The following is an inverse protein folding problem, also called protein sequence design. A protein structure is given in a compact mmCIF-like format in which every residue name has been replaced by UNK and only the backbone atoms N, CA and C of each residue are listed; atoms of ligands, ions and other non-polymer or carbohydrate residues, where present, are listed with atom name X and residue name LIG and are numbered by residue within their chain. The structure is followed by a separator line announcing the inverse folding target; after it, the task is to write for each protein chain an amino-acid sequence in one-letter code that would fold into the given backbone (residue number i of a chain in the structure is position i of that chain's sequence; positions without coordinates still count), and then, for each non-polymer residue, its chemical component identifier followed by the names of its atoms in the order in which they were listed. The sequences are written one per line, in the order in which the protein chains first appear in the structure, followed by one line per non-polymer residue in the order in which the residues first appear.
data_IF_077404718739
#
_entry.id   IF_077404718739
#
_cell.length_a   1.000
_cell.length_b   1.000
_cell.length_c   1.000
_cell.angle_alpha   90.00
_cell.angle_beta   90.00
_cell.angle_gamma   90.00
#
_symmetry.space_group_name_H-M   'P 1'
#
loop_
_entity.id
_entity.type
_entity.pdbx_description
1 polymer ?
#
# COMPACT_ATOMS: atom_id res chain seq x y z
N UNK A 1 -26.55 29.51 14.09
CA UNK A 1 -25.35 28.72 14.55
C UNK A 1 -24.77 27.23 14.78
N UNK A 2 -26.03 26.81 15.28
CA UNK A 2 -26.17 25.37 15.90
C UNK A 2 -26.30 24.20 14.45
N UNK A 3 -26.93 24.60 13.32
CA UNK A 3 -26.75 24.15 12.35
C UNK A 3 -25.34 23.93 11.83
N UNK A 4 -24.53 24.62 12.01
CA UNK A 4 -23.25 24.45 11.16
C UNK A 4 -22.74 23.32 11.61
N UNK A 5 -22.37 23.14 13.12
CA UNK A 5 -21.53 22.22 14.31
C UNK A 5 -22.36 20.89 13.49
N UNK A 6 -23.60 20.50 13.98
CA UNK A 6 -24.51 19.07 13.48
C UNK A 6 -24.31 18.71 12.12
N UNK A 7 -23.86 19.46 10.91
CA UNK A 7 -23.77 19.01 9.62
C UNK A 7 -22.41 19.05 9.56
N UNK A 8 -21.01 19.66 10.39
CA UNK A 8 -20.02 19.26 10.36
C UNK A 8 -19.86 17.79 11.02
N UNK A 9 -20.23 18.01 12.42
CA UNK A 9 -20.53 16.09 12.17
C UNK A 9 -20.63 15.06 11.63
N UNK A 10 -22.42 15.78 11.09
CA UNK A 10 -22.53 13.93 10.08
C UNK A 10 -21.91 14.20 8.89
N UNK A 11 -21.02 15.70 8.54
CA UNK A 11 -20.04 15.09 7.26
C UNK A 11 -19.11 13.76 7.66
N UNK A 12 -18.74 14.65 8.72
CA UNK A 12 -17.37 13.59 9.39
C UNK A 12 -17.38 11.94 9.61
N UNK A 13 -19.14 12.33 10.28
CA UNK A 13 -19.08 10.68 10.33
C UNK A 13 -19.56 10.01 9.04
N UNK A 14 -19.85 11.08 8.32
CA UNK A 14 -20.48 9.72 6.81
C UNK A 14 -18.60 9.84 5.87
N UNK A 15 -17.95 10.73 6.37
CA UNK A 15 -16.81 10.36 5.53
C UNK A 15 -15.63 9.22 7.05
N UNK A 16 -15.83 9.31 7.88
CA UNK A 16 -14.86 8.69 8.86
C UNK A 16 -15.29 7.26 9.18
N UNK A 17 -16.32 7.27 9.13
CA UNK A 17 -17.25 5.73 9.24
C UNK A 17 -16.56 4.93 8.42
N UNK A 18 -16.78 5.01 6.89
CA UNK A 18 -16.16 3.74 5.78
C UNK A 18 -14.95 3.31 6.00
N UNK A 19 -14.05 4.84 6.02
CA UNK A 19 -12.42 4.90 6.47
C UNK A 19 -12.01 3.89 7.64
N UNK A 20 -13.01 3.91 8.54
CA UNK A 20 -12.22 3.53 10.25
C UNK A 20 -13.36 1.49 9.42
N UNK A 21 -14.02 1.52 9.05
CA UNK A 21 -14.68 -0.07 8.66
C UNK A 21 -13.45 -0.61 7.82
N UNK A 22 -12.93 0.17 6.76
CA UNK A 22 -12.19 -0.30 5.19
C UNK A 22 -10.52 -0.18 6.61
N UNK A 23 -10.40 0.48 7.54
CA UNK A 23 -8.93 0.28 7.93
C UNK A 23 -9.50 -1.20 8.83
N UNK A 24 -10.07 -1.70 9.81
CA UNK A 24 -10.63 -2.34 10.40
C UNK A 24 -11.03 -4.08 9.85
N UNK A 25 -11.09 -3.83 8.57
CA UNK A 25 -11.58 -5.39 7.80
C UNK A 25 -9.65 -5.35 7.19
N UNK A 26 -8.70 -4.54 6.64
CA UNK A 26 -7.29 -4.30 6.57
C UNK A 26 -7.01 -5.16 7.93
N UNK A 27 -7.13 -4.97 8.80
CA UNK A 27 -6.42 -5.11 10.48
C UNK A 27 -6.64 -6.84 10.46
N UNK A 28 -7.81 -7.03 10.24
CA UNK A 28 -8.67 -8.50 10.48
C UNK A 28 -8.47 -9.34 9.12
N UNK A 29 -8.00 -9.04 8.19
CA UNK A 29 -7.24 -9.97 7.17
C UNK A 29 -5.73 -10.46 7.65
N UNK A 30 -5.14 -9.75 8.33
CA UNK A 30 -3.89 -10.50 8.76
C UNK A 30 -4.51 -11.41 10.05
N UNK A 31 -5.01 -11.17 10.67
CA UNK A 31 -5.73 -12.04 12.18
C UNK A 31 -6.64 -13.40 11.64
N UNK A 32 -7.13 -13.10 10.32
CA UNK A 32 -7.47 -13.99 9.29
C UNK A 32 -6.61 -15.42 8.92
N UNK A 33 -5.50 -14.55 8.37
CA UNK A 33 -4.36 -15.82 7.77
C UNK A 33 -3.71 -16.55 8.98
N UNK A 34 -2.76 -15.27 10.17
CA UNK A 34 -2.51 -16.12 11.12
C UNK A 34 -3.58 -17.63 11.72
N UNK A 35 -4.75 -17.15 11.84
CA UNK A 35 -5.95 -18.03 12.69
C UNK A 35 -6.04 -19.48 11.33
N UNK A 36 -6.22 -19.09 9.95
CA UNK A 36 -6.37 -20.16 8.91
C UNK A 36 -4.87 -21.02 9.20
N UNK A 37 -3.44 -20.84 9.38
CA UNK A 37 -2.66 -21.39 9.51
C UNK A 37 -2.03 -21.98 10.84
N UNK A 38 -3.17 -21.11 11.80
CA UNK A 38 -2.84 -21.50 13.18
C UNK A 38 -2.16 -22.87 13.85
N UNK A 39 -3.42 -23.68 13.07
CA UNK A 39 -3.59 -25.16 13.47
C UNK A 39 -2.61 -26.13 12.65
N UNK A 40 -1.61 -25.38 11.88
CA UNK A 40 -0.32 -26.20 11.24
C UNK A 40 1.05 -26.03 11.53
N UNK A 41 0.48 -25.08 13.06
CA UNK A 41 2.05 -25.43 13.83
C UNK A 41 3.06 -24.16 13.62
N UNK A 42 4.00 -23.83 14.51
CA UNK A 42 5.16 -22.40 14.30
C UNK A 42 5.47 -21.92 13.11
N UNK A 43 5.89 -22.71 12.04
CA UNK A 43 6.15 -22.28 10.65
C UNK A 43 6.04 -21.94 10.23
N UNK A 44 4.56 -22.42 10.12
CA UNK A 44 3.18 -21.66 8.73
C UNK A 44 2.92 -20.26 9.82
N UNK A 45 2.89 -20.29 10.72
CA UNK A 45 2.54 -18.77 11.28
C UNK A 45 3.74 -17.70 11.41
N UNK A 46 5.25 -18.12 11.40
CA UNK A 46 6.44 -17.08 11.26
C UNK A 46 6.01 -17.11 10.10
N UNK A 47 5.62 -17.98 8.56
CA UNK A 47 6.04 -17.49 7.88
C UNK A 47 4.98 -16.54 7.02
N UNK A 48 3.72 -16.82 7.56
CA UNK A 48 2.84 -15.42 7.20
C UNK A 48 3.20 -14.20 7.82
N UNK A 49 3.39 -14.25 9.35
CA UNK A 49 3.94 -12.46 9.62
C UNK A 49 5.01 -12.15 9.33
N UNK A 50 5.94 -12.79 8.30
CA UNK A 50 7.31 -12.96 7.75
C UNK A 50 6.98 -12.05 6.37
N UNK A 51 5.62 -13.03 5.60
CA UNK A 51 4.72 -12.49 4.78
C UNK A 51 4.37 -10.71 5.19
N UNK A 52 3.47 -10.71 5.95
CA UNK A 52 2.92 -9.18 5.95
C UNK A 52 3.90 -8.18 6.51
N UNK A 53 4.97 -8.35 7.10
CA UNK A 53 5.70 -7.80 7.21
C UNK A 53 6.42 -7.00 5.86
N UNK A 54 6.93 -8.37 4.89
CA UNK A 54 7.83 -7.41 3.97
C UNK A 54 6.11 -6.81 3.19
N UNK A 55 5.00 -7.43 2.86
CA UNK A 55 3.74 -6.65 2.05
C UNK A 55 3.40 -5.39 2.86
N UNK A 56 3.50 -4.90 4.35
CA UNK A 56 3.50 -3.86 4.54
C UNK A 56 4.94 -2.84 4.61
N UNK A 57 6.09 -3.09 4.43
CA UNK A 57 7.11 -2.50 3.60
C UNK A 57 6.72 -1.96 2.19
N UNK A 58 6.18 -3.13 1.73
CA UNK A 58 6.17 -2.41 0.17
C UNK A 58 4.58 -1.70 0.15
N UNK A 59 3.20 -1.60 0.83
CA UNK A 59 2.38 -0.92 0.82
C UNK A 59 2.46 0.47 1.00
N UNK A 60 3.70 0.59 2.34
CA UNK A 60 3.88 1.87 2.45
C UNK A 60 4.78 2.44 1.21
N UNK A 61 5.74 2.16 1.14
CA UNK A 61 6.22 2.87 -0.58
C UNK A 61 5.14 3.23 -0.85
N UNK A 62 4.25 1.98 -1.85
CA UNK A 62 3.23 2.50 -2.98
C UNK A 62 2.35 4.00 -2.07
N UNK A 63 2.11 4.02 -0.93
CA UNK A 63 1.40 4.81 -0.36
C UNK A 63 2.13 6.18 -0.17
N UNK A 64 3.16 6.18 0.38
CA UNK A 64 3.95 7.04 -0.03
C UNK A 64 3.82 8.13 -1.69
N UNK A 65 4.09 7.60 -2.73
CA UNK A 65 4.13 7.65 -3.71
C UNK A 65 3.02 8.55 -4.13
N UNK A 66 1.64 7.45 -3.98
CA UNK A 66 0.37 7.85 -4.29
C UNK A 66 -0.04 9.26 -3.42
N UNK A 67 0.11 9.38 -1.83
CA UNK A 67 -0.13 10.53 -1.46
C UNK A 67 0.85 11.71 -2.05
N UNK A 68 2.18 11.45 -2.26
CA UNK A 68 2.85 12.95 -2.83
C UNK A 68 2.10 13.21 -3.89
N UNK A 69 1.68 11.93 -4.92
CA UNK A 69 1.11 12.99 -6.45
C UNK A 69 0.00 13.46 -5.90
N UNK A 70 -0.69 13.26 -5.49
CA UNK A 70 -2.37 13.66 -5.08
C UNK A 70 -2.37 15.07 -4.40
N UNK A 71 -1.11 15.30 -3.78
CA UNK A 71 -1.25 16.50 -2.99
C UNK A 71 -0.34 17.59 -4.13
N UNK A 72 0.74 17.32 -4.77
CA UNK A 72 0.96 18.07 -6.00
C UNK A 72 -0.23 19.00 -6.64
N UNK A 73 -0.72 17.35 -7.26
CA UNK A 73 -1.41 17.43 -8.84
C UNK A 73 -3.12 18.58 -8.14
N UNK A 74 -3.53 18.05 -7.14
CA UNK A 74 -4.32 18.76 -5.97
C UNK A 74 -4.10 20.23 -5.86
N UNK A 75 -3.05 20.87 -5.30
CA UNK A 75 -2.02 22.07 -5.20
C UNK A 75 -2.28 22.53 -6.36
N UNK A 76 -1.78 21.77 -7.68
CA UNK A 76 -2.13 23.10 -8.96
C UNK A 76 -3.77 22.70 -9.23
N UNK A 77 -4.34 22.37 -9.07
CA UNK A 77 -5.21 21.66 -9.21
C UNK A 77 -6.30 23.03 -8.75
N UNK A 78 -6.40 23.30 -7.75
CA UNK A 78 -7.01 24.17 -7.19
C UNK A 78 -6.30 25.55 -7.30
N UNK A 79 -5.37 25.68 -7.62
CA UNK A 79 -4.47 27.04 -7.96
C UNK A 79 -4.91 27.55 -9.38
N UNK A 80 -5.93 26.64 -10.44
CA UNK A 80 -6.27 26.97 -11.36
C UNK A 80 -5.26 26.43 -12.90
N UNK A 81 -4.31 26.00 -12.35
CA UNK A 81 -3.04 25.56 -13.05
C UNK A 81 -3.10 24.70 -13.70
N UNK A 82 -4.07 24.29 -14.52
CA UNK A 82 -4.68 22.68 -15.41
C UNK A 82 -3.51 22.42 -15.92
N UNK A 83 -2.67 23.04 -16.65
CA UNK A 83 -1.73 22.39 -17.58
C UNK A 83 -0.54 22.29 -16.73
N UNK A 84 -0.13 22.93 -15.95
CA UNK A 84 1.04 22.33 -14.78
C UNK A 84 0.65 20.74 -14.25
N UNK A 85 -0.48 21.44 -13.92
CA UNK A 85 -1.41 19.61 -13.13
C UNK A 85 -1.20 18.57 -14.06
N UNK A 86 -1.46 18.96 -15.57
CA UNK A 86 -1.04 17.53 -16.50
C UNK A 86 0.40 17.28 -16.72
N UNK A 87 0.89 18.31 -16.73
CA UNK A 87 2.49 17.74 -16.71
C UNK A 87 3.24 17.24 -15.60
N UNK A 88 2.46 17.71 -14.72
CA UNK A 88 2.58 17.13 -13.30
C UNK A 88 2.58 15.37 -12.96
N UNK A 89 1.38 14.99 -13.96
CA UNK A 89 0.24 13.95 -13.84
C UNK A 89 1.48 12.53 -14.86
N UNK A 90 1.96 13.37 -15.76
CA UNK A 90 2.81 12.75 -16.87
C UNK A 90 3.98 12.20 -16.11
N UNK A 91 4.33 13.52 -15.36
CA UNK A 91 5.84 13.15 -14.69
C UNK A 91 5.93 11.94 -13.30
N UNK A 92 5.07 12.35 -12.78
CA UNK A 92 4.49 11.03 -11.87
C UNK A 92 4.01 9.73 -12.28
N UNK A 93 3.50 9.64 -13.89
CA UNK A 93 3.42 8.53 -14.14
C UNK A 93 4.51 7.94 -14.63
N UNK A 94 5.35 8.53 -15.18
CA UNK A 94 6.85 7.90 -15.39
C UNK A 94 7.79 7.95 -14.42
N UNK A 95 7.83 8.18 -13.17
CA UNK A 95 8.70 8.14 -12.39
C UNK A 95 7.56 7.04 -11.45
N UNK A 96 6.50 6.84 -11.62
CA UNK A 96 6.06 5.47 -10.80
C UNK A 96 5.82 4.15 -11.45
N UNK A 97 6.44 3.89 -12.81
CA UNK A 97 6.70 2.96 -13.69
C UNK A 97 7.92 3.13 -13.23
N UNK A 98 8.66 3.99 -13.41
CA UNK A 98 10.50 3.45 -12.69
C UNK A 98 10.77 3.05 -11.61
N UNK A 99 10.26 3.69 -10.41
CA UNK A 99 10.20 3.49 -9.05
C UNK A 99 9.91 2.24 -8.28
N UNK A 100 8.08 1.34 -9.48
CA UNK A 100 7.75 0.08 -9.35
C UNK A 100 8.80 -0.35 -9.90
N UNK A 101 9.03 -0.89 -10.95
CA UNK A 101 9.95 -1.52 -11.89
C UNK A 101 11.23 -1.92 -10.65
N UNK A 102 11.88 -0.96 -10.61
CA UNK A 102 12.77 -0.91 -9.38
C UNK A 102 12.16 -1.44 -8.25
N UNK A 103 11.58 -1.32 -7.27
CA UNK A 103 10.99 -1.97 -6.22
C UNK A 103 11.02 -3.42 -6.27
N UNK A 104 10.10 -3.83 -7.48
CA UNK A 104 9.86 -4.80 -7.80
C UNK A 104 11.30 -6.06 -7.88
N UNK A 105 12.10 -5.51 -9.01
CA UNK A 105 13.63 -6.20 -9.07
C UNK A 105 14.49 -6.18 -7.76
N UNK A 106 14.67 -5.22 -7.25
CA UNK A 106 14.76 -5.35 -5.37
C UNK A 106 15.05 -5.92 -4.51
N UNK A 107 13.15 -6.04 -4.65
CA UNK A 107 12.11 -6.95 -3.91
C UNK A 107 12.94 -8.19 -4.34
N UNK A 108 12.34 -8.88 -5.71
CA UNK A 108 12.56 -10.02 -6.05
C UNK A 108 14.10 -10.65 -5.71
N UNK A 109 15.37 -9.94 -6.09
CA UNK A 109 16.57 -10.20 -5.55
C UNK A 109 16.86 -10.51 -4.37
N UNK A 110 16.51 -9.65 -3.82
CA UNK A 110 17.32 -9.28 -2.31
C UNK A 110 15.90 -10.29 -1.04
N UNK A 111 14.89 -10.62 -1.46
CA UNK A 111 13.86 -11.10 -0.77
C UNK A 111 14.58 -12.61 0.33
N UNK A 112 15.07 -13.25 -0.39
CA UNK A 112 15.43 -14.37 1.02
C UNK A 112 16.66 -13.81 1.32
N UNK A 113 17.23 -12.55 1.23
CA UNK A 113 18.67 -12.21 1.82
C UNK A 113 17.72 -11.20 2.92
N UNK A 114 16.60 -10.33 2.55
CA UNK A 114 16.06 -9.98 3.72
C UNK A 114 15.56 -10.42 4.75
N UNK A 115 15.24 -12.09 4.38
CA UNK A 115 14.27 -12.94 4.94
C UNK A 115 15.50 -13.64 5.98
N UNK A 116 16.77 -13.94 5.79
CA UNK A 116 17.36 -14.45 6.92
C UNK A 116 17.89 -13.68 7.49
N UNK A 117 18.43 -11.90 7.03
CA UNK A 117 18.55 -11.04 7.74
C UNK A 117 17.64 -10.60 9.02
N UNK A 118 16.18 -11.20 8.79
CA UNK A 118 15.54 -11.10 9.90
C UNK A 118 15.12 -11.99 10.73
N UNK A 119 16.64 -13.06 10.53
CA UNK A 119 16.11 -14.28 11.41
C UNK A 119 15.30 -15.87 11.46
N UNK A 120 14.74 -15.79 10.11
CA UNK A 120 13.98 -16.29 9.68
C UNK A 120 14.50 -17.59 9.25
N UNK A 121 14.31 -18.73 10.20
CA UNK A 121 14.90 -19.98 9.85
C UNK A 121 14.43 -20.48 8.49
N UNK A 122 15.62 -21.41 7.70
CA UNK A 122 15.15 -22.06 6.37
C UNK A 122 13.80 -22.31 5.61
N UNK A 123 13.36 -23.18 6.76
CA UNK A 123 11.94 -23.95 6.79
C UNK A 123 10.76 -22.42 6.73
N UNK A 124 11.14 -21.55 6.88
CA UNK A 124 10.09 -20.66 7.44
C UNK A 124 10.20 -19.54 6.17
N UNK A 125 11.70 -19.79 5.56
CA UNK A 125 11.80 -18.97 4.56
C UNK A 125 11.48 -19.90 3.11
N UNK A 126 11.59 -20.92 2.73
CA UNK A 126 10.78 -21.45 2.20
C UNK A 126 9.03 -21.53 2.09
N UNK A 127 8.69 -21.26 2.86
CA UNK A 127 7.02 -21.31 2.94
C UNK A 127 6.70 -19.63 2.50
N UNK A 128 7.40 -18.74 3.01
CA UNK A 128 7.13 -17.50 2.68
C UNK A 128 7.60 -16.72 1.92
N UNK A 129 8.78 -17.24 0.89
CA UNK A 129 9.96 -16.73 -0.26
C UNK A 129 8.12 -17.09 -1.26
N UNK A 130 7.91 -18.09 -1.97
CA UNK A 130 6.95 -17.55 -3.10
C UNK A 130 5.60 -16.72 -2.59
N UNK A 131 5.13 -16.83 -1.47
CA UNK A 131 4.08 -15.52 -1.39
C UNK A 131 4.73 -14.46 -1.20
N UNK A 132 5.66 -14.11 -0.88
CA UNK A 132 6.82 -12.32 -0.49
C UNK A 132 6.84 -11.96 -2.42
N UNK A 133 7.66 -13.33 -3.18
CA UNK A 133 7.79 -13.40 -4.52
C UNK A 133 6.82 -12.57 -5.60
N UNK A 134 5.64 -13.43 -5.05
CA UNK A 134 4.39 -12.65 -5.89
C UNK A 134 3.80 -11.63 -5.33
N UNK A 135 3.69 -10.71 -4.16
CA UNK A 135 3.91 -9.76 -3.58
C UNK A 135 5.02 -8.46 -4.80
N UNK A 136 5.97 -8.54 -4.90
CA UNK A 136 6.73 -7.79 -5.33
C UNK A 136 6.30 -7.77 -6.55
N UNK A 137 5.76 -8.99 -7.43
CA UNK A 137 5.59 -9.06 -8.96
C UNK A 137 4.76 -8.28 -9.13
N UNK A 138 3.74 -8.03 -8.14
CA UNK A 138 2.20 -7.45 -8.33
C UNK A 138 2.29 -5.79 -7.83
N UNK A 139 2.95 -5.52 -7.17
CA UNK A 139 3.67 -3.88 -6.94
C UNK A 139 3.73 -2.92 -7.85
N UNK A 140 4.37 -3.64 -9.46
CA UNK A 140 4.16 -2.09 -10.82
C UNK A 140 2.59 -1.97 -10.42
N UNK A 141 1.87 -3.23 -10.16
CA UNK A 141 0.74 -3.22 -11.04
C UNK A 141 -0.38 -2.11 -10.04
N UNK A 142 -0.34 -2.59 -8.65
CA UNK A 142 -0.53 -2.11 -7.24
C UNK A 142 -0.34 -0.26 -7.47
N UNK A 143 1.25 0.16 -7.82
CA UNK A 143 1.71 0.85 -7.71
C UNK A 143 1.05 2.11 -8.59
N UNK A 144 1.21 1.30 -10.28
CA UNK A 144 0.15 2.20 -11.39
C UNK A 144 -1.10 2.34 -10.99
N UNK A 145 -1.98 1.72 -10.48
CA UNK A 145 -3.54 2.00 -10.16
C UNK A 145 -3.39 2.67 -8.58
N UNK A 146 -2.63 3.06 -7.78
CA UNK A 146 -2.68 4.16 -6.83
C UNK A 146 -2.23 5.51 -8.04
N UNK A 147 -1.15 5.35 -8.33
CA UNK A 147 -0.87 6.67 -8.69
C UNK A 147 -2.12 7.41 -9.68
N UNK A 148 -3.13 6.07 -10.94
CA UNK A 148 -3.96 6.31 -11.59
C UNK A 148 -5.03 7.26 -10.87
N UNK A 149 -5.34 6.02 -9.48
CA UNK A 149 -6.11 6.47 -8.70
C UNK A 149 -6.39 8.21 -8.14
N UNK A 150 -4.93 8.27 -7.22
CA UNK A 150 -4.40 9.68 -6.74
C UNK A 150 -4.96 10.64 -7.41
N UNK A 151 -3.89 10.15 -8.98
CA UNK A 151 -4.69 11.49 -9.97
C UNK A 151 -6.12 11.96 -10.19
N UNK A 152 -7.18 10.72 -10.69
CA UNK A 152 -8.38 10.96 -10.62
C UNK A 152 -9.32 11.70 -9.70
N UNK A 153 -8.52 11.53 -8.49
CA UNK A 153 -9.14 11.66 -7.02
C UNK A 153 -8.56 13.23 -7.00
N UNK A 154 -7.90 13.87 -7.59
CA UNK A 154 -7.29 15.48 -7.52
C UNK A 154 -8.56 16.38 -8.01
N UNK A 155 -9.64 16.17 -8.83
CA UNK A 155 -10.56 16.95 -9.69
C UNK A 155 -11.64 16.97 -9.02
#
# INVERSE_FOLDING_TARGET
MANGVAQIRRSVMTLALPVTVSSLLQRTEGIVAVFLVGGLGAIPIAAVGLGQLLAFIATTLVSGLSVGTNVIIAQQWGARRYEEAGQASRHFLGLSIFVSFALALLGLSANGLIMQLLGAQPEVIALALPYSNLIFLVIPFTVLLAVLSSISSAW
#
